data_IF_846161117243
#
_entry.id   IF_846161117243
#
_cell.length_a   1.000
_cell.length_b   1.000
_cell.length_c   1.000
_cell.angle_alpha   90.00
_cell.angle_beta   90.00
_cell.angle_gamma   90.00
#
_symmetry.space_group_name_H-M   'P 1'
#
loop_
_entity.id
_entity.type
_entity.pdbx_description
1 polymer ?
#
# COMPACT_ATOMS: atom_id res chain seq x y z
N UNK A 1 -17.21 22.53 -8.63
CA UNK A 1 -16.28 21.30 -8.13
C UNK A 1 -15.96 20.74 -6.81
N UNK A 2 -16.36 20.83 -5.93
CA UNK A 2 -16.39 20.62 -4.70
C UNK A 2 -17.62 19.83 -4.79
N UNK A 3 -18.72 19.94 -5.28
CA UNK A 3 -20.17 19.30 -4.97
C UNK A 3 -20.17 18.17 -5.81
N UNK A 4 -19.05 18.00 -7.30
CA UNK A 4 -19.16 16.68 -7.65
C UNK A 4 -18.31 15.47 -7.20
N UNK A 5 -17.39 15.87 -6.19
CA UNK A 5 -16.61 15.29 -4.81
C UNK A 5 -17.35 14.60 -4.25
N UNK A 6 -18.34 15.73 -3.65
CA UNK A 6 -19.26 15.27 -2.45
C UNK A 6 -20.40 14.28 -2.71
N UNK A 7 -21.05 14.55 -3.82
CA UNK A 7 -22.40 13.83 -4.46
C UNK A 7 -21.48 12.36 -4.53
N UNK A 8 -20.56 12.25 -4.81
CA UNK A 8 -20.19 10.97 -5.54
C UNK A 8 -18.67 10.36 -4.29
N UNK A 9 -19.06 10.69 -3.12
CA UNK A 9 -18.05 10.57 -1.68
C UNK A 9 -17.97 8.88 -1.23
N UNK A 10 -18.86 8.18 -1.41
CA UNK A 10 -19.62 6.82 -1.26
C UNK A 10 -18.50 6.43 -2.37
N UNK A 11 -19.02 6.21 -3.45
CA UNK A 11 -18.36 5.43 -4.35
C UNK A 11 -16.29 5.63 -4.41
N UNK A 12 -16.08 7.10 -4.04
CA UNK A 12 -14.65 7.24 -4.10
C UNK A 12 -14.05 6.25 -2.50
N UNK A 13 -14.52 6.59 -1.53
CA UNK A 13 -14.62 5.96 -0.68
C UNK A 13 -14.29 4.54 -0.96
N UNK A 14 -15.49 4.00 -1.59
CA UNK A 14 -15.30 2.40 -1.49
C UNK A 14 -13.90 1.96 -2.04
N UNK A 15 -14.13 2.74 -3.71
CA UNK A 15 -12.82 2.73 -4.27
C UNK A 15 -11.54 2.26 -3.61
N UNK A 16 -10.93 3.28 -3.49
CA UNK A 16 -9.78 3.77 -2.67
C UNK A 16 -9.79 3.08 -1.08
N UNK A 17 -10.88 2.76 -0.82
CA UNK A 17 -10.94 1.55 0.27
C UNK A 17 -10.23 0.24 -0.21
N UNK A 18 -10.79 -0.24 -0.83
CA UNK A 18 -10.56 -1.48 -2.15
C UNK A 18 -9.14 -1.65 -2.48
N UNK A 19 -8.90 -0.56 -2.66
CA UNK A 19 -7.27 -0.26 -3.26
C UNK A 19 -6.45 -0.37 -1.77
N UNK A 20 -6.72 -0.35 -0.68
CA UNK A 20 -6.10 0.11 0.37
C UNK A 20 -6.05 -1.29 1.18
N UNK A 21 -6.91 -1.91 0.79
CA UNK A 21 -7.81 -3.90 1.44
C UNK A 21 -6.73 -4.71 0.35
N UNK A 22 -6.77 -4.59 -1.01
CA UNK A 22 -5.71 -4.96 -1.73
C UNK A 22 -4.72 -5.15 -1.55
N UNK A 23 -3.82 -4.00 -1.23
CA UNK A 23 -2.22 -3.58 -1.07
C UNK A 23 -2.23 -3.95 0.28
N UNK A 24 -2.98 -4.03 1.25
CA UNK A 24 -2.52 -4.61 2.53
C UNK A 24 -2.60 -6.24 2.76
N UNK A 25 -3.34 -6.57 2.07
CA UNK A 25 -3.16 -7.82 1.94
C UNK A 25 -2.17 -8.91 1.07
N UNK A 26 -1.43 -7.86 0.03
CA UNK A 26 0.25 -8.29 -0.70
C UNK A 26 0.71 -8.09 0.02
N UNK A 27 0.81 -6.88 1.31
CA UNK A 27 2.11 -6.31 2.02
C UNK A 27 2.22 -7.42 3.06
N UNK A 28 0.90 -7.80 3.82
CA UNK A 28 0.66 -8.55 4.83
C UNK A 28 1.17 -9.92 4.52
N UNK A 29 0.69 -10.81 3.03
CA UNK A 29 0.94 -11.56 2.74
C UNK A 29 2.27 -12.22 2.25
N UNK A 30 3.33 -11.22 1.84
CA UNK A 30 4.39 -11.46 1.13
C UNK A 30 5.67 -10.87 1.90
N UNK A 31 6.73 -11.09 1.82
CA UNK A 31 8.46 -10.57 2.40
C UNK A 31 8.42 -9.79 1.32
N UNK A 32 8.92 -8.71 2.13
CA UNK A 32 9.57 -7.57 1.63
C UNK A 32 10.65 -7.63 0.74
N UNK A 33 11.30 -7.37 -0.16
CA UNK A 33 12.05 -7.76 -1.28
C UNK A 33 13.23 -6.34 -1.17
N UNK A 34 14.39 -6.97 -1.24
CA UNK A 34 15.00 -5.86 -1.17
C UNK A 34 15.27 -4.43 -1.77
N UNK A 35 14.93 -3.26 -0.96
CA UNK A 35 14.99 -1.98 -1.58
C UNK A 35 15.89 -1.70 -2.49
N UNK A 36 16.92 -1.97 -2.69
CA UNK A 36 17.65 -1.84 -3.93
C UNK A 36 17.34 -2.20 -5.48
N UNK A 37 16.64 -3.46 -5.49
CA UNK A 37 15.91 -3.72 -6.68
C UNK A 37 14.70 -3.29 -7.04
N UNK A 38 14.90 -3.20 -8.52
CA UNK A 38 13.39 -2.65 -9.24
C UNK A 38 12.18 -3.39 -8.16
N UNK A 39 12.04 -4.86 -7.78
CA UNK A 39 11.12 -5.13 -7.32
C UNK A 39 10.87 -4.45 -6.05
N UNK A 40 12.01 -4.14 -4.87
CA UNK A 40 11.70 -3.33 -3.93
C UNK A 40 11.58 -2.17 -3.84
N UNK A 41 11.43 -1.20 -4.88
CA UNK A 41 11.11 0.34 -5.68
C UNK A 41 9.74 0.13 -5.76
N UNK A 42 8.67 -0.90 -6.37
CA UNK A 42 7.46 -1.12 -6.86
C UNK A 42 7.14 -1.81 -5.18
N UNK A 43 7.04 -2.33 -4.72
CA UNK A 43 6.48 -2.82 -3.53
C UNK A 43 7.40 -1.86 -2.72
N UNK A 44 7.55 -0.68 -2.85
CA UNK A 44 7.75 0.36 -2.09
C UNK A 44 6.24 1.12 -1.67
N UNK A 45 5.75 1.11 -3.37
CA UNK A 45 4.48 1.77 -3.59
C UNK A 45 3.68 1.53 -3.47
N UNK A 46 3.61 -0.20 -3.09
CA UNK A 46 2.56 -0.78 -2.60
C UNK A 46 2.50 -0.92 -1.26
N UNK A 47 3.51 -0.82 -0.22
CA UNK A 47 3.38 -0.76 0.99
C UNK A 47 2.86 1.04 1.55
N UNK A 48 3.13 2.26 0.82
CA UNK A 48 2.41 3.12 0.65
C UNK A 48 0.79 3.67 0.15
N UNK A 49 0.36 2.46 -0.34
CA UNK A 49 -1.07 2.01 -1.14
C UNK A 49 -1.98 1.53 -0.23
N UNK A 50 -1.19 0.55 0.52
CA UNK A 50 -1.30 0.03 1.90
C UNK A 50 -1.35 0.91 3.12
N UNK A 51 -0.95 1.88 2.99
CA UNK A 51 -1.17 2.61 4.22
C UNK A 51 0.12 2.44 4.99
N UNK A 52 0.96 1.84 4.88
CA UNK A 52 1.98 0.99 5.52
C UNK A 52 3.62 1.90 5.72
N UNK A 53 3.55 3.06 6.26
CA UNK A 53 4.87 3.42 6.58
C UNK A 53 5.60 2.85 7.19
N UNK A 54 7.08 3.20 6.79
CA UNK A 54 8.23 2.88 7.23
C UNK A 54 8.90 1.30 7.77
N UNK A 55 7.32 0.75 7.89
CA UNK A 55 7.42 -1.18 7.57
C UNK A 55 8.02 -1.55 6.38
N UNK A 56 9.16 -1.06 6.26
CA UNK A 56 10.59 -2.18 5.98
C UNK A 56 10.16 -3.36 7.03
N UNK A 57 9.71 -4.52 6.76
CA UNK A 57 9.32 -5.57 7.94
C UNK A 57 10.83 -5.62 8.01
N UNK A 58 11.10 -5.22 9.85
CA UNK A 58 12.25 -4.82 10.67
C UNK A 58 13.28 -6.08 10.09
N UNK A 59 14.30 -5.92 9.42
CA UNK A 59 15.61 -6.95 9.10
C UNK A 59 15.32 -7.71 10.02
N UNK A 60 15.37 -9.34 9.86
CA UNK A 60 15.59 -10.13 10.28
C UNK A 60 16.82 -10.25 10.81
N UNK A 61 17.21 -10.85 11.62
CA UNK A 61 18.67 -10.94 12.50
C UNK A 61 19.12 -11.28 11.02
N UNK A 62 20.16 -10.39 10.67
CA UNK A 62 21.43 -11.63 9.54
C UNK A 62 21.96 -12.33 10.65
N UNK A 63 21.86 -13.69 10.66
CA UNK A 63 22.78 -14.90 11.40
C UNK A 63 23.21 -15.74 10.10
#
# INVERSE_FOLDING_TARGET
>A
MFDNILTHADTILTAVGAVVIAASLITSGTPTPDPNTALGKVYRAVELLALVFGKAKDRGPQG
#
